data_IF_238768574837
#
_entry.id   IF_238768574837
#
_cell.length_a   1.000
_cell.length_b   1.000
_cell.length_c   1.000
_cell.angle_alpha   90.00
_cell.angle_beta   90.00
_cell.angle_gamma   90.00
#
_symmetry.space_group_name_H-M   'P 1'
#
loop_
_entity.id
_entity.type
_entity.pdbx_description
1 polymer ?
#
# COMPACT_ATOMS: atom_id res chain seq x y z
N UNK A 1 -7.63 50.48 -1.83
CA UNK A 1 -6.94 48.91 -1.31
C UNK A 1 -6.87 48.31 -2.70
N UNK A 2 -5.55 48.29 -3.12
CA UNK A 2 -5.35 47.49 -4.19
C UNK A 2 -5.84 46.04 -3.51
N UNK A 3 -6.68 45.06 -4.33
CA UNK A 3 -6.59 43.61 -4.07
C UNK A 3 -5.50 43.08 -4.99
N UNK A 4 -4.34 42.55 -4.08
CA UNK A 4 -3.18 41.32 -4.47
C UNK A 4 -3.85 40.39 -5.34
N UNK A 5 -4.49 40.75 -6.94
CA UNK A 5 -4.60 39.76 -7.51
C UNK A 5 -2.95 38.85 -8.17
N UNK A 6 -3.34 37.89 -7.65
CA UNK A 6 -2.78 36.60 -7.82
C UNK A 6 -2.85 35.93 -9.01
N UNK A 7 -2.08 36.49 -9.99
CA UNK A 7 -2.54 35.68 -11.64
C UNK A 7 -2.35 34.49 -11.69
N UNK A 8 -2.54 33.43 -13.10
CA UNK A 8 -2.62 32.77 -13.29
C UNK A 8 -1.16 31.82 -13.12
N UNK A 9 -0.65 30.82 -12.81
CA UNK A 9 0.26 30.36 -12.74
C UNK A 9 1.27 31.06 -11.47
N UNK A 10 1.15 31.98 -11.12
CA UNK A 10 2.02 32.92 -9.89
C UNK A 10 2.87 31.58 -9.18
N UNK A 11 4.54 31.83 -8.58
CA UNK A 11 5.26 31.05 -8.33
C UNK A 11 5.23 30.60 -6.82
N UNK A 12 4.60 32.03 -5.76
CA UNK A 12 3.80 31.89 -4.72
C UNK A 12 2.64 30.81 -4.82
N UNK A 13 1.80 30.68 -5.71
CA UNK A 13 0.58 30.17 -5.41
C UNK A 13 0.60 28.73 -6.20
N UNK A 14 1.60 28.61 -7.17
CA UNK A 14 2.29 27.06 -7.33
C UNK A 14 2.46 26.32 -6.09
N UNK A 15 3.62 26.83 -5.19
CA UNK A 15 3.97 26.88 -4.15
C UNK A 15 2.96 26.41 -3.28
N UNK A 16 2.36 26.73 -2.84
CA UNK A 16 1.31 27.01 -1.87
C UNK A 16 0.23 25.54 -2.48
N UNK A 17 0.00 25.72 -3.25
CA UNK A 17 -1.07 25.05 -3.57
C UNK A 17 -0.18 23.47 -3.99
N UNK A 18 0.75 23.65 -4.45
CA UNK A 18 1.61 22.01 -4.74
C UNK A 18 1.92 21.45 -3.16
N UNK A 19 2.27 22.47 -2.45
CA UNK A 19 2.68 21.31 -0.99
C UNK A 19 1.13 21.40 -0.10
N UNK A 20 0.21 22.26 -0.36
CA UNK A 20 -1.42 21.76 0.11
C UNK A 20 -1.90 20.48 -0.25
N UNK A 21 -1.75 20.63 -1.67
CA UNK A 21 -2.29 19.42 -2.48
C UNK A 21 -1.39 17.95 -1.91
N UNK A 22 -0.24 17.29 -1.94
CA UNK A 22 0.81 17.23 -1.42
C UNK A 22 -0.01 16.29 0.21
N UNK A 23 -0.16 17.22 1.06
CA UNK A 23 -0.61 17.18 2.45
C UNK A 23 -2.09 16.17 2.07
N UNK A 24 -3.22 17.56 1.10
CA UNK A 24 -4.71 16.83 0.73
C UNK A 24 -4.23 15.11 0.21
N UNK A 25 -3.50 15.16 -0.26
CA UNK A 25 -3.45 13.86 -0.71
C UNK A 25 -3.34 12.84 -0.09
N UNK A 26 -2.37 13.14 1.08
CA UNK A 26 -1.96 11.68 1.73
C UNK A 26 -2.95 11.59 3.10
N UNK A 27 -3.87 12.72 3.01
CA UNK A 27 -4.92 12.47 4.40
C UNK A 27 -5.95 11.79 3.44
N UNK A 28 -5.93 11.93 1.90
CA UNK A 28 -7.44 11.52 1.06
C UNK A 28 -6.65 10.12 1.11
N UNK A 29 -5.59 9.37 0.46
CA UNK A 29 -5.23 8.36 0.45
C UNK A 29 -5.34 7.25 1.92
N UNK A 30 -5.67 6.28 1.78
CA UNK A 30 -6.03 5.17 3.13
C UNK A 30 -4.88 4.44 3.53
N UNK A 31 -3.92 3.67 2.18
CA UNK A 31 -2.10 3.60 2.30
C UNK A 31 -1.55 4.89 3.01
N UNK A 32 -1.57 5.82 2.50
CA UNK A 32 -1.05 7.00 2.62
C UNK A 32 -1.00 7.57 4.51
N UNK A 33 -2.54 7.50 4.84
CA UNK A 33 -3.05 8.18 5.82
C UNK A 33 -2.30 7.04 7.38
N UNK A 34 -2.08 5.73 7.11
CA UNK A 34 -2.10 4.88 7.96
C UNK A 34 -0.94 3.78 8.28
N UNK A 35 -0.51 3.33 6.97
CA UNK A 35 0.13 2.51 6.85
C UNK A 35 1.52 2.74 6.06
N UNK A 36 2.07 4.34 5.76
CA UNK A 36 2.70 4.43 5.01
C UNK A 36 4.02 5.57 6.36
N UNK A 37 4.99 5.37 5.84
CA UNK A 37 6.28 5.90 6.64
C UNK A 37 7.84 6.22 5.72
N UNK A 38 8.00 7.38 6.04
CA UNK A 38 9.66 7.67 5.43
C UNK A 38 10.50 6.78 5.92
N UNK A 39 11.77 6.43 4.69
CA UNK A 39 12.92 5.65 4.71
C UNK A 39 12.88 4.25 5.02
N UNK A 40 13.87 3.73 4.77
CA UNK A 40 13.94 2.57 4.42
C UNK A 40 14.20 1.41 5.33
N UNK A 41 14.65 2.32 6.96
CA UNK A 41 14.04 1.61 8.15
C UNK A 41 12.90 2.28 8.72
N UNK A 42 11.44 2.23 7.93
CA UNK A 42 10.27 2.24 8.40
C UNK A 42 9.73 0.89 8.93
N UNK A 43 9.55 0.51 10.47
CA UNK A 43 8.86 -0.49 10.65
C UNK A 43 7.19 -0.27 10.04
N UNK A 44 7.12 0.01 9.46
CA UNK A 44 5.51 0.36 8.43
C UNK A 44 5.39 -0.59 6.92
N UNK A 45 3.78 -0.75 6.92
CA UNK A 45 3.42 -2.25 5.67
C UNK A 45 4.26 -1.25 4.18
N UNK A 46 4.34 -0.30 4.27
CA UNK A 46 4.88 0.59 3.09
C UNK A 46 5.73 1.57 3.52
N UNK A 47 6.55 1.10 2.65
CA UNK A 47 8.18 2.50 3.04
C UNK A 47 7.95 3.44 1.78
N UNK A 48 8.42 4.75 2.10
CA UNK A 48 8.15 5.50 1.28
C UNK A 48 10.09 5.92 0.84
N UNK A 49 10.32 6.01 0.07
CA UNK A 49 11.95 6.26 -0.30
C UNK A 49 11.79 7.65 -0.93
N UNK A 50 12.48 8.51 -0.44
CA UNK A 50 13.02 9.85 -0.70
C UNK A 50 14.42 10.08 -1.85
N UNK A 51 14.72 9.15 -1.91
CA UNK A 51 16.06 9.28 -2.50
C UNK A 51 16.07 9.97 -4.07
N UNK A 52 15.27 9.92 -4.72
CA UNK A 52 14.93 11.08 -6.12
C UNK A 52 14.21 12.25 -5.63
N UNK A 53 14.30 12.66 -4.84
CA UNK A 53 13.65 14.05 -4.29
C UNK A 53 14.38 15.32 -4.43
N UNK A 54 16.05 14.71 -4.22
CA UNK A 54 17.32 15.60 -4.67
C UNK A 54 17.76 14.87 -5.58
N UNK A 55 17.94 13.99 -6.46
CA UNK A 55 19.01 13.51 -7.08
C UNK A 55 18.22 13.23 -8.56
N UNK A 56 19.11 13.27 -9.41
CA UNK A 56 18.55 13.10 -10.59
C UNK A 56 18.69 11.34 -10.79
N UNK A 57 17.66 11.11 -11.07
CA UNK A 57 17.32 9.43 -11.69
C UNK A 57 16.02 8.88 -11.77
N UNK A 58 15.73 7.97 -12.18
CA UNK A 58 14.68 7.21 -12.35
C UNK A 58 14.45 5.65 -12.11
N UNK A 59 15.85 5.03 -11.01
CA UNK A 59 15.73 4.46 -10.42
C UNK A 59 16.13 4.30 -8.83
N UNK A 60 15.24 3.89 -7.85
CA UNK A 60 15.35 3.58 -6.62
C UNK A 60 16.16 1.92 -6.26
N UNK A 61 17.38 1.93 -5.62
CA UNK A 61 17.60 0.85 -4.82
C UNK A 61 17.51 0.82 -3.87
N UNK A 62 16.23 -0.29 -2.68
CA UNK A 62 16.38 -0.65 -1.42
C UNK A 62 17.20 -1.86 -1.77
N UNK A 63 17.61 -1.96 0.22
CA UNK A 63 18.07 -3.18 0.73
C UNK A 63 17.22 -3.95 2.00
N UNK A 64 17.22 -4.62 1.97
CA UNK A 64 16.57 -5.74 3.11
C UNK A 64 18.30 -6.20 3.58
N UNK A 65 18.23 -6.03 4.65
CA UNK A 65 19.46 -6.21 6.09
C UNK A 65 18.73 -8.04 6.02
N UNK A 66 19.62 -8.80 6.07
CA UNK A 66 19.36 -10.23 6.67
C UNK A 66 19.88 -9.92 8.15
N UNK A 67 19.59 -11.30 8.47
CA UNK A 67 19.79 -10.96 10.22
C UNK A 67 21.11 -11.82 10.59
N UNK A 68 21.65 -11.29 11.42
CA UNK A 68 23.08 -11.90 11.66
C UNK A 68 22.96 -13.30 12.40
N UNK A 69 23.63 -14.16 11.93
CA UNK A 69 23.62 -15.66 12.47
C UNK A 69 24.40 -16.29 13.47
N UNK A 70 25.46 -15.79 13.70
CA UNK A 70 27.17 -16.04 14.14
C UNK A 70 26.43 -15.94 15.56
N UNK A 71 26.92 -17.46 16.36
CA UNK A 71 26.94 -16.98 17.85
C UNK A 71 27.99 -16.13 18.71
N UNK A 72 27.59 -15.38 19.43
CA UNK A 72 28.34 -14.31 20.75
C UNK A 72 29.86 -14.90 21.06
N UNK A 73 31.18 -14.72 20.60
CA UNK A 73 32.39 -14.99 21.25
C UNK A 73 32.44 -14.50 22.05
N UNK A 74 32.29 -15.66 23.19
CA UNK A 74 32.24 -15.29 24.66
C UNK A 74 33.84 -14.97 25.29
N UNK A 75 33.80 -14.07 26.72
CA UNK A 75 35.15 -13.85 27.20
C UNK A 75 36.24 -13.21 26.64
N UNK A 76 37.47 -13.58 26.68
CA UNK A 76 38.69 -12.30 26.21
C UNK A 76 39.59 -13.03 24.98
N UNK A 77 38.37 -14.09 23.88
CA UNK A 77 38.68 -14.60 22.68
C UNK A 77 38.35 -13.51 21.57
N UNK A 78 39.31 -13.58 20.73
CA UNK A 78 39.77 -12.63 19.76
C UNK A 78 38.43 -12.66 18.66
N UNK A 79 38.23 -11.59 18.71
CA UNK A 79 36.75 -11.61 17.76
C UNK A 79 37.31 -11.21 16.46
N UNK A 80 38.25 -11.13 15.97
CA UNK A 80 38.75 -10.36 14.75
C UNK A 80 39.09 -11.65 14.04
N UNK A 81 38.51 -12.29 12.73
CA UNK A 81 38.00 -13.33 12.02
C UNK A 81 37.09 -14.33 12.47
N UNK A 82 36.24 -13.93 13.15
CA UNK A 82 35.27 -14.35 13.66
C UNK A 82 33.40 -13.83 13.59
N UNK A 83 34.07 -12.28 12.59
CA UNK A 83 32.70 -11.46 12.19
C UNK A 83 32.09 -12.56 10.90
N UNK A 84 31.06 -11.67 11.29
CA UNK A 84 30.21 -12.07 10.18
C UNK A 84 29.53 -11.27 9.28
N UNK A 85 29.76 -11.14 7.55
CA UNK A 85 29.64 -10.35 6.82
C UNK A 85 28.35 -9.67 6.38
N UNK A 86 27.99 -8.38 6.75
CA UNK A 86 26.51 -8.27 6.51
C UNK A 86 25.99 -8.88 5.37
N UNK A 87 25.08 -9.43 5.04
CA UNK A 87 24.03 -9.65 4.03
C UNK A 87 22.95 -8.46 3.25
N UNK A 88 23.18 -8.69 2.21
CA UNK A 88 22.11 -7.46 1.66
C UNK A 88 21.24 -8.25 0.64
N UNK A 89 20.08 -7.78 0.45
CA UNK A 89 19.13 -8.46 -0.72
C UNK A 89 18.87 -7.04 -1.27
N UNK A 90 19.43 -6.97 -2.14
CA UNK A 90 19.03 -5.86 -3.19
C UNK A 90 17.65 -5.83 -4.25
N UNK A 91 17.34 -5.10 -3.87
CA UNK A 91 15.60 -4.55 -5.06
C UNK A 91 15.52 -3.42 -5.90
N UNK A 92 14.98 -3.12 -6.87
CA UNK A 92 15.47 -1.93 -7.75
C UNK A 92 13.68 -1.61 -7.87
N UNK A 93 13.35 0.35 -8.03
CA UNK A 93 12.05 0.45 -8.53
C UNK A 93 12.19 1.46 -9.09
N UNK A 94 11.37 1.32 -10.00
CA UNK A 94 11.65 2.76 -11.16
C UNK A 94 10.36 3.28 -10.64
N UNK A 95 10.93 4.95 -11.30
CA UNK A 95 9.93 6.31 -10.92
C UNK A 95 9.39 6.79 -12.55
N UNK A 96 7.57 6.70 -12.80
CA UNK A 96 7.70 7.76 -13.71
C UNK A 96 6.42 8.21 -13.54
N UNK A 97 6.56 9.71 -14.64
CA UNK A 97 5.48 10.94 -14.22
C UNK A 97 3.60 10.42 -14.54
N UNK A 98 2.65 10.55 -13.98
CA UNK A 98 1.68 10.89 -13.89
C UNK A 98 0.92 12.58 -13.89
N UNK A 99 -0.29 12.90 -14.67
CA UNK A 99 -0.57 13.56 -15.02
C UNK A 99 -2.37 13.74 -15.15
N UNK A 100 -2.96 14.17 -14.56
CA UNK A 100 -3.98 14.66 -13.93
C UNK A 100 -4.49 16.33 -14.42
N UNK A 101 -5.59 16.44 -14.87
CA UNK A 101 -5.77 17.79 -15.32
C UNK A 101 -7.50 17.61 -15.12
N UNK A 102 -8.25 19.40 -14.28
CA UNK A 102 -9.77 19.88 -14.73
C UNK A 102 -9.24 21.10 -15.22
N UNK A 103 -10.52 21.28 -15.88
CA UNK A 103 -11.34 22.15 -16.54
C UNK A 103 -12.34 22.75 -15.61
N UNK A 104 -11.43 24.03 -15.09
CA UNK A 104 -12.36 25.08 -14.50
C UNK A 104 -13.61 25.72 -14.86
N UNK A 105 -13.78 25.59 -16.32
CA UNK A 105 -15.00 26.11 -16.94
C UNK A 105 -14.72 27.75 -17.87
N UNK A 106 -15.86 27.74 -18.40
CA UNK A 106 -16.01 29.33 -19.37
C UNK A 106 -15.89 30.60 -18.23
N UNK A 107 -15.97 31.97 -18.67
CA UNK A 107 -15.86 32.47 -18.42
C UNK A 107 -17.33 33.24 -17.60
N UNK A 108 -18.73 32.58 -17.59
CA UNK A 108 -19.63 32.49 -16.88
C UNK A 108 -19.91 31.32 -15.47
N UNK A 109 -19.47 30.81 -15.66
CA UNK A 109 -18.45 30.39 -14.14
C UNK A 109 -17.82 30.95 -13.82
N UNK A 110 -16.93 31.48 -14.01
CA UNK A 110 -15.99 32.66 -13.36
C UNK A 110 -16.54 33.71 -12.88
N UNK A 111 -17.86 33.79 -12.50
CA UNK A 111 -18.46 35.13 -12.10
C UNK A 111 -18.51 34.75 -10.17
N UNK A 112 -17.08 33.08 -10.12
CA UNK A 112 -16.84 32.70 -8.89
C UNK A 112 -15.61 33.09 -8.81
N UNK A 113 -14.65 33.55 -7.96
CA UNK A 113 -13.22 34.10 -8.02
C UNK A 113 -12.71 33.37 -8.04
N UNK A 114 -11.38 33.60 -8.96
CA UNK A 114 -10.23 32.23 -9.24
C UNK A 114 -10.46 31.41 -8.25
N UNK A 115 -9.88 32.06 -6.93
CA UNK A 115 -9.55 31.47 -5.69
C UNK A 115 -10.27 30.48 -4.80
N UNK A 116 -11.67 30.63 -5.64
CA UNK A 116 -12.79 29.39 -4.79
C UNK A 116 -12.54 28.14 -6.31
N UNK A 117 -12.12 28.50 -7.30
CA UNK A 117 -12.27 27.80 -8.73
C UNK A 117 -10.99 26.67 -8.16
N UNK A 118 -9.64 27.66 -7.47
CA UNK A 118 -8.46 26.50 -7.14
C UNK A 118 -9.07 25.74 -6.09
N UNK A 119 -9.72 25.84 -5.25
CA UNK A 119 -10.03 25.54 -3.96
C UNK A 119 -11.06 24.08 -4.44
N UNK A 120 -12.00 24.26 -5.40
CA UNK A 120 -12.81 23.16 -5.60
C UNK A 120 -11.81 22.34 -6.60
N UNK A 121 -10.64 22.67 -7.23
CA UNK A 121 -10.50 21.70 -8.21
C UNK A 121 -9.08 20.99 -7.19
N UNK A 122 -8.67 21.71 -6.21
CA UNK A 122 -7.42 21.01 -5.39
C UNK A 122 -8.38 19.74 -4.46
N UNK A 123 -9.35 20.16 -4.16
CA UNK A 123 -9.97 19.09 -3.63
C UNK A 123 -10.43 18.01 -3.99
N UNK A 124 -10.63 17.93 -5.66
CA UNK A 124 -11.26 16.99 -6.53
C UNK A 124 -9.72 16.29 -6.89
N UNK A 125 -8.67 16.98 -6.98
CA UNK A 125 -7.68 16.22 -7.40
C UNK A 125 -7.13 15.35 -6.17
N UNK A 126 -7.27 15.82 -5.20
CA UNK A 126 -6.96 15.08 -4.22
C UNK A 126 -7.48 14.36 -3.54
N UNK A 127 -8.36 13.86 -3.75
CA UNK A 127 -9.39 12.86 -4.02
C UNK A 127 -8.81 11.72 -4.80
N UNK A 128 -8.93 12.57 -6.16
CA UNK A 128 -8.72 11.31 -7.07
C UNK A 128 -7.16 10.80 -7.28
N UNK A 129 -5.96 11.72 -6.77
CA UNK A 129 -4.70 10.97 -6.62
C UNK A 129 -4.71 10.55 -5.66
N UNK A 130 -5.57 10.61 -4.36
CA UNK A 130 -5.59 9.67 -3.28
C UNK A 130 -5.99 7.95 -3.77
N UNK A 131 -7.10 8.52 -4.48
CA UNK A 131 -7.75 6.92 -4.72
C UNK A 131 -6.93 6.57 -6.14
N UNK A 132 -6.07 7.26 -7.13
CA UNK A 132 -5.66 6.41 -7.86
C UNK A 132 -4.09 5.63 -7.23
N UNK A 133 -3.38 6.38 -5.89
CA UNK A 133 -2.59 5.79 -5.37
C UNK A 133 -2.78 4.72 -4.64
N UNK A 134 -3.89 4.64 -3.45
CA UNK A 134 -4.47 3.42 -3.06
C UNK A 134 -4.72 2.31 -4.57
N UNK A 135 -5.20 2.35 -5.37
CA UNK A 135 -5.80 1.38 -6.44
C UNK A 135 -4.49 0.57 -6.67
N UNK A 136 -3.57 1.49 -7.24
CA UNK A 136 -1.72 1.22 -7.34
C UNK A 136 -1.67 0.27 -6.36
N UNK A 137 -1.39 0.52 -5.27
CA UNK A 137 -1.13 -0.12 -4.21
C UNK A 137 -1.59 -1.42 -4.08
N UNK A 138 -3.22 -0.86 -4.07
CA UNK A 138 -3.59 -2.84 -3.78
C UNK A 138 -3.17 -3.69 -5.19
N UNK A 139 -3.21 -3.32 -5.93
CA UNK A 139 -2.87 -3.87 -7.29
C UNK A 139 -1.20 -4.59 -7.48
N UNK A 140 -0.53 -3.76 -6.96
CA UNK A 140 0.60 -4.07 -6.42
C UNK A 140 1.07 -5.12 -6.12
N UNK A 141 0.49 -4.72 -4.45
CA UNK A 141 0.60 -5.90 -3.22
C UNK A 141 0.16 -7.02 -3.38
N UNK A 142 -0.93 -7.33 -3.96
CA UNK A 142 -1.87 -8.67 -4.42
C UNK A 142 -1.37 -8.67 -5.75
N UNK A 143 -0.22 -8.60 -6.46
CA UNK A 143 0.32 -8.58 -7.43
C UNK A 143 -0.35 -8.79 -8.86
N UNK A 144 -1.60 -8.39 -8.52
CA UNK A 144 -2.84 -8.61 -10.25
C UNK A 144 -3.40 -7.32 -10.13
N UNK A 145 -3.96 -6.92 -10.62
CA UNK A 145 -5.10 -5.94 -11.20
C UNK A 145 -6.78 -6.42 -10.95
N UNK A 146 -6.83 -7.59 -11.12
CA UNK A 146 -8.44 -8.12 -10.82
C UNK A 146 -9.34 -7.56 -11.42
N UNK A 147 -10.77 -8.28 -11.29
CA UNK A 147 -12.00 -7.83 -11.60
C UNK A 147 -12.39 -6.62 -11.14
N UNK A 148 -11.63 -5.59 -10.57
CA UNK A 148 -12.41 -4.56 -9.68
C UNK A 148 -12.92 -3.26 -11.10
N UNK A 149 -14.84 -3.05 -11.35
CA UNK A 149 -14.67 -2.10 -12.32
C UNK A 149 -14.54 -0.86 -11.71
N UNK A 150 -14.78 -0.78 -10.59
CA UNK A 150 -14.24 0.98 -9.84
C UNK A 150 -13.56 1.67 -9.84
N UNK A 151 -12.32 0.63 -10.77
CA UNK A 151 -10.65 1.90 -10.12
C UNK A 151 -10.89 2.12 -11.35
N UNK A 152 -10.03 3.47 -11.39
CA UNK A 152 -9.40 4.42 -12.77
C UNK A 152 -8.62 3.54 -13.40
N UNK A 153 -7.78 2.47 -12.86
CA UNK A 153 -6.55 1.46 -13.88
C UNK A 153 -7.89 0.42 -14.63
N UNK A 154 -7.59 0.95 -15.85
CA UNK A 154 -8.05 -0.13 -16.92
C UNK A 154 -7.99 -1.97 -16.80
N UNK A 155 -8.84 -2.78 -16.81
CA UNK A 155 -8.52 -4.02 -16.40
C UNK A 155 -7.48 -4.73 -17.27
N UNK A 156 -6.80 -4.44 -18.24
CA UNK A 156 -5.41 -5.00 -18.70
C UNK A 156 -4.00 -4.17 -18.31
N UNK A 157 -4.18 -3.50 -16.89
CA UNK A 157 -3.39 -2.78 -16.50
C UNK A 157 -1.83 -3.60 -15.85
N UNK A 158 -0.84 -3.64 -16.43
CA UNK A 158 0.80 -4.51 -15.97
C UNK A 158 1.17 -3.97 -15.54
N UNK A 159 1.01 -2.82 -14.94
CA UNK A 159 1.79 -1.92 -13.52
C UNK A 159 2.57 -0.61 -14.50
N UNK A 160 2.94 0.03 -13.94
CA UNK A 160 3.93 1.10 -14.22
C UNK A 160 5.20 1.43 -13.84
N UNK A 161 5.83 2.31 -14.67
CA UNK A 161 7.25 2.43 -14.87
C UNK A 161 8.21 1.42 -15.06
N UNK A 162 7.77 0.86 -15.90
CA UNK A 162 8.86 -0.86 -16.37
C UNK A 162 8.56 -1.70 -15.07
N UNK A 163 8.14 -1.36 -13.93
CA UNK A 163 7.79 -2.67 -12.89
C UNK A 163 6.33 -3.22 -13.22
N UNK A 164 6.70 -4.63 -13.16
CA UNK A 164 5.94 -5.71 -13.50
C UNK A 164 4.66 -5.41 -12.16
N UNK A 165 3.40 -6.52 -12.62
CA UNK A 165 2.83 -7.15 -10.96
C UNK A 165 3.32 -8.38 -10.99
N UNK A 166 3.76 -8.49 -9.56
CA UNK A 166 4.44 -10.13 -9.59
C UNK A 166 2.90 -11.15 -8.71
N UNK A 167 2.94 -11.62 -9.12
CA UNK A 167 1.87 -12.47 -8.36
C UNK A 167 2.40 -13.40 -7.15
N UNK A 168 1.84 -13.39 -6.13
CA UNK A 168 2.42 -14.24 -4.49
C UNK A 168 2.85 -15.24 -4.95
N UNK A 169 4.00 -15.06 -4.39
CA UNK A 169 5.37 -16.80 -4.37
C UNK A 169 4.16 -17.56 -3.95
N UNK A 170 4.48 -19.02 -4.15
CA UNK A 170 4.16 -20.20 -3.52
C UNK A 170 3.95 -20.20 -1.62
N UNK A 171 5.27 -19.70 -1.33
CA UNK A 171 5.29 -19.63 0.23
C UNK A 171 4.75 -18.56 0.61
N UNK A 172 4.18 -17.57 -0.44
CA UNK A 172 3.51 -16.02 0.66
C UNK A 172 2.00 -16.25 -0.07
N UNK A 173 1.33 -17.21 -0.75
CA UNK A 173 -0.09 -17.57 -0.66
C UNK A 173 -0.66 -18.47 0.24
N UNK A 174 -1.38 -18.20 0.93
CA UNK A 174 -2.63 -18.72 1.73
C UNK A 174 -3.78 -18.57 1.03
N UNK A 175 -4.92 -19.83 1.41
CA UNK A 175 -6.39 -20.40 1.02
C UNK A 175 -7.18 -20.02 2.22
N UNK A 176 -8.49 -19.78 1.74
CA UNK A 176 -9.18 -20.41 2.96
C UNK A 176 -9.50 -22.00 2.90
N UNK A 177 -10.28 -22.30 4.23
CA UNK A 177 -10.49 -23.86 4.06
C UNK A 177 -9.53 -24.63 4.15
N UNK A 178 -9.44 -25.34 3.35
CA UNK A 178 -8.60 -26.75 3.03
C UNK A 178 -7.78 -26.61 1.52
N UNK A 179 -8.27 -25.71 0.86
CA UNK A 179 -7.55 -25.60 -0.52
C UNK A 179 -6.00 -25.16 -0.17
N UNK A 180 -5.36 -25.77 -1.09
CA UNK A 180 -3.55 -25.84 -1.06
C UNK A 180 -3.06 -24.66 -2.27
N UNK A 181 -4.02 -24.68 -3.20
CA UNK A 181 -3.84 -23.82 -4.88
C UNK A 181 -5.33 -22.85 -5.53
N UNK A 182 -5.09 -22.10 -5.80
CA UNK A 182 -5.95 -21.54 -6.49
C UNK A 182 -7.02 -22.21 -7.29
N UNK A 183 -6.63 -23.54 -7.94
CA UNK A 183 -7.52 -24.28 -8.89
C UNK A 183 -8.29 -25.15 -8.03
N UNK A 184 -7.99 -25.09 -6.34
CA UNK A 184 -8.64 -26.20 -5.50
C UNK A 184 -9.85 -25.23 -4.62
N UNK A 185 -9.35 -23.97 -5.18
CA UNK A 185 -10.65 -23.52 -4.56
C UNK A 185 -12.08 -23.50 -4.68
N UNK A 186 -12.99 -23.24 -3.58
CA UNK A 186 -14.41 -23.74 -3.44
C UNK A 186 -15.25 -22.71 -2.86
N UNK A 187 -16.90 -22.71 -3.24
CA UNK A 187 -17.46 -21.72 -2.40
C UNK A 187 -17.23 -21.99 -0.76
N UNK A 188 -16.88 -23.07 -0.34
CA UNK A 188 -17.18 -23.19 1.08
C UNK A 188 -15.58 -22.74 1.83
N UNK A 189 -14.50 -22.52 1.25
CA UNK A 189 -13.44 -21.59 1.37
C UNK A 189 -13.60 -20.28 1.83
N UNK A 190 -14.11 -19.99 2.86
CA UNK A 190 -14.58 -18.74 3.41
C UNK A 190 -13.55 -18.30 4.48
N UNK A 191 -13.39 -16.99 4.15
CA UNK A 191 -12.91 -15.85 5.60
C UNK A 191 -13.12 -16.31 6.33
N UNK A 192 -12.02 -16.73 7.50
CA UNK A 192 -12.36 -17.30 9.01
C UNK A 192 -11.09 -16.93 10.17
N UNK A 193 -11.56 -16.88 11.30
CA UNK A 193 -10.49 -16.69 11.82
C UNK A 193 -9.42 -18.05 12.14
N UNK A 194 -9.89 -18.88 11.93
CA UNK A 194 -8.37 -20.00 11.54
C UNK A 194 -7.97 -19.78 10.25
N UNK A 195 -8.36 -18.78 9.38
CA UNK A 195 -7.07 -18.86 8.41
C UNK A 195 -6.52 -17.40 8.59
N UNK A 196 -7.15 -16.75 9.44
CA UNK A 196 -6.31 -15.36 10.52
C UNK A 196 -4.86 -15.95 11.17
N UNK A 197 -5.19 -17.27 12.21
CA UNK A 197 -4.48 -17.91 12.84
C UNK A 197 -3.41 -18.41 12.01
N UNK A 198 -3.70 -19.27 10.77
CA UNK A 198 -3.12 -19.83 10.12
C UNK A 198 -1.64 -18.93 9.50
N UNK A 199 -1.89 -17.27 9.19
CA UNK A 199 -1.17 -16.86 8.75
C UNK A 199 -0.18 -15.68 9.77
N UNK A 200 -1.11 -15.96 10.98
CA UNK A 200 0.07 -15.65 12.15
C UNK A 200 0.87 -16.47 12.64
N UNK A 201 0.73 -17.53 12.25
CA UNK A 201 1.37 -19.11 12.67
C UNK A 201 2.29 -18.89 11.33
N UNK A 202 2.29 -19.14 10.29
CA UNK A 202 3.18 -19.09 9.06
C UNK A 202 4.21 -17.59 9.70
N UNK A 203 3.80 -16.55 9.70
CA UNK A 203 4.56 -15.50 10.18
C UNK A 203 5.80 -15.30 10.84
N UNK A 204 5.06 -16.05 12.15
CA UNK A 204 5.95 -16.49 13.24
C UNK A 204 6.99 -17.33 13.47
N UNK A 205 6.30 -18.43 12.20
CA UNK A 205 7.59 -19.80 11.74
C UNK A 205 8.20 -19.73 10.63
N UNK A 206 7.51 -18.63 9.94
CA UNK A 206 8.63 -18.19 8.39
C UNK A 206 9.85 -17.79 8.51
N UNK A 207 11.05 -18.19 8.77
CA UNK A 207 11.98 -17.47 8.85
C UNK A 207 12.74 -18.38 9.65
N UNK A 208 14.25 -17.86 9.65
CA UNK A 208 14.95 -18.18 10.67
C UNK A 208 16.50 -19.17 10.15
N UNK A 209 17.41 -19.66 10.94
CA UNK A 209 18.79 -20.31 10.30
C UNK A 209 18.22 -21.84 9.61
N UNK A 210 17.42 -22.03 9.60
CA UNK A 210 17.27 -23.61 9.12
C UNK A 210 16.81 -23.18 7.64
N UNK A 211 15.80 -22.39 7.25
CA UNK A 211 14.64 -21.85 5.45
C UNK A 211 15.55 -21.13 5.16
N UNK A 212 16.86 -20.32 5.58
CA UNK A 212 17.30 -19.33 4.90
C UNK A 212 16.53 -18.24 4.36
N UNK A 213 14.75 -18.13 4.67
CA UNK A 213 13.98 -17.08 4.54
C UNK A 213 14.13 -16.32 5.31
N UNK A 214 14.28 -15.14 5.45
CA UNK A 214 14.08 -13.74 6.16
C UNK A 214 12.88 -13.93 6.62
N UNK A 215 12.53 -13.68 8.23
CA UNK A 215 11.63 -13.62 8.83
C UNK A 215 10.72 -12.20 8.66
N UNK A 216 9.54 -12.34 8.15
CA UNK A 216 8.44 -11.82 8.43
C UNK A 216 8.76 -10.80 10.15
N UNK A 217 9.06 -9.68 9.31
CA UNK A 217 8.73 -8.32 10.68
C UNK A 217 7.41 -7.88 10.94
N UNK A 218 7.27 -7.58 12.17
CA UNK A 218 6.00 -6.78 12.62
C UNK A 218 6.30 -5.40 11.98
N UNK A 219 4.47 -4.77 12.26
CA UNK A 219 4.97 -3.07 11.80
C UNK A 219 4.81 -2.99 13.35
N UNK A 220 5.80 -1.94 13.79
CA UNK A 220 5.72 -1.11 15.01
C UNK A 220 5.09 0.43 15.12
N UNK A 221 4.00 -0.01 15.59
CA UNK A 221 3.40 1.31 15.80
C UNK A 221 3.16 2.05 16.88
N UNK A 222 3.19 3.00 18.02
CA UNK A 222 3.16 3.37 19.43
C UNK A 222 3.97 2.59 20.05
N UNK A 223 4.89 1.86 19.92
CA UNK A 223 5.75 0.83 20.56
C UNK A 223 4.89 -0.47 20.52
N UNK A 224 3.74 -0.68 20.15
CA UNK A 224 3.36 -2.04 19.79
C UNK A 224 3.77 -2.69 18.49
N UNK A 225 3.78 -4.27 18.35
CA UNK A 225 4.03 -4.56 17.43
C UNK A 225 3.04 -5.41 17.08
N UNK A 226 2.62 -5.43 15.71
CA UNK A 226 0.91 -5.70 15.07
C UNK A 226 1.59 -6.00 14.14
N UNK A 227 0.62 -6.87 13.20
CA UNK A 227 0.28 -7.26 11.55
C UNK A 227 -1.07 -6.75 11.11
N UNK A 228 -0.84 -6.56 10.35
CA UNK A 228 -2.51 -5.66 9.41
C UNK A 228 -2.88 -6.23 8.54
N UNK A 229 -3.90 -7.23 8.44
CA UNK A 229 -4.81 -7.64 7.50
C UNK A 229 -5.73 -6.60 6.86
N UNK A 230 -5.89 -6.57 5.61
CA UNK A 230 -6.98 -5.85 5.02
C UNK A 230 -7.69 -6.86 3.93
N UNK A 231 -8.97 -6.52 3.98
CA UNK A 231 -9.58 -7.89 3.66
C UNK A 231 -10.59 -7.15 2.76
N UNK A 232 -11.56 -7.98 1.65
CA UNK A 232 -12.43 -7.43 1.11
C UNK A 232 -13.60 -7.00 2.13
N UNK A 233 -14.97 -6.18 1.95
CA UNK A 233 -16.20 -6.20 2.53
C UNK A 233 -16.95 -7.24 2.80
N UNK A 234 -16.68 -8.04 1.25
CA UNK A 234 -17.71 -9.28 1.20
C UNK A 234 -16.74 -10.59 2.54
N UNK A 235 -15.51 -10.83 2.36
CA UNK A 235 -14.61 -11.46 3.32
C UNK A 235 -15.16 -11.01 4.81
N UNK A 236 -15.13 -9.83 4.83
CA UNK A 236 -15.62 -9.11 6.01
C UNK A 236 -17.23 -9.48 6.98
N UNK A 237 -18.20 -9.64 6.07
CA UNK A 237 -19.59 -9.93 6.36
C UNK A 237 -19.39 -11.71 6.31
N UNK A 238 -18.43 -12.77 5.78
CA UNK A 238 -18.47 -13.83 6.40
C UNK A 238 -17.62 -14.19 7.33
N UNK A 239 -16.90 -13.28 8.04
CA UNK A 239 -16.29 -13.54 8.88
C UNK A 239 -17.46 -12.64 10.03
N UNK A 240 -17.94 -12.24 10.15
CA UNK A 240 -19.19 -11.89 10.77
C UNK A 240 -20.46 -12.85 11.44
N UNK A 241 -20.83 -13.69 10.04
CA UNK A 241 -21.41 -14.87 10.33
C UNK A 241 -21.12 -15.93 10.91
N UNK A 242 -19.60 -16.26 10.80
CA UNK A 242 -18.78 -17.31 11.94
C UNK A 242 -19.50 -17.55 13.15
N UNK A 243 -19.93 -18.80 13.06
CA UNK A 243 -20.39 -19.13 13.85
C UNK A 243 -19.81 -20.40 14.50
N UNK A 244 -19.51 -19.47 16.30
CA UNK A 244 -18.60 -20.74 17.10
C UNK A 244 -17.68 -19.42 18.44
N UNK A 245 -17.05 -20.86 19.48
CA UNK A 245 -16.91 -20.32 20.40
C UNK A 245 -15.66 -18.95 20.46
N UNK A 246 -15.18 -19.06 19.26
CA UNK A 246 -14.14 -18.01 18.94
C UNK A 246 -14.91 -16.63 17.97
N UNK A 247 -16.28 -16.73 17.99
CA UNK A 247 -17.00 -15.60 17.10
C UNK A 247 -16.85 -14.36 17.09
N UNK A 248 -17.60 -13.41 16.79
CA UNK A 248 -16.78 -11.94 16.11
C UNK A 248 -17.51 -11.22 17.58
N UNK A 249 -17.79 -11.42 18.52
CA UNK A 249 -18.12 -10.75 19.54
C UNK A 249 -16.72 -10.43 20.86
N UNK A 250 -16.33 -11.65 20.49
CA UNK A 250 -14.91 -11.75 21.29
C UNK A 250 -13.43 -10.64 20.57
N UNK A 251 -13.94 -10.65 19.12
CA UNK A 251 -12.76 -9.76 18.19
C UNK A 251 -13.43 -8.57 18.81
N UNK A 252 -14.29 -8.00 18.87
CA UNK A 252 -14.80 -6.63 19.62
C UNK A 252 -14.53 -6.66 20.77
N UNK A 253 -15.00 -7.14 21.57
CA UNK A 253 -13.98 -7.65 23.02
C UNK A 253 -12.48 -7.27 23.31
N UNK A 254 -11.76 -7.75 22.44
CA UNK A 254 -10.38 -8.11 22.27
C UNK A 254 -9.98 -6.23 21.74
N UNK A 255 -10.67 -6.38 20.62
CA UNK A 255 -10.60 -4.77 20.15
C UNK A 255 -11.01 -3.19 21.36
N UNK A 256 -11.98 -3.57 22.13
CA UNK A 256 -12.54 -2.64 23.36
C UNK A 256 -11.71 -3.12 24.12
N UNK A 257 -10.66 -3.47 24.50
CA UNK A 257 -9.67 -3.90 25.53
C UNK A 257 -7.93 -3.06 24.89
N UNK A 258 -8.20 -3.21 23.94
CA UNK A 258 -6.90 -2.76 23.58
C UNK A 258 -6.29 -1.35 23.60
N UNK A 259 -4.91 -0.86 24.15
CA UNK A 259 -4.82 0.54 24.76
C UNK A 259 -4.10 0.95 23.06
N UNK A 260 -4.86 1.39 22.49
CA UNK A 260 -4.21 1.95 20.88
C UNK A 260 -5.44 2.59 20.07
N UNK A 261 -6.21 2.76 20.78
CA UNK A 261 -7.49 3.22 20.25
C UNK A 261 -7.29 4.61 19.06
N UNK A 262 -6.23 5.77 19.69
CA UNK A 262 -6.16 6.55 19.14
C UNK A 262 -4.61 6.65 17.98
N UNK A 263 -4.60 5.43 17.95
CA UNK A 263 -3.10 5.30 16.39
C UNK A 263 -4.09 5.42 15.13
N UNK A 264 -3.51 6.22 13.93
CA UNK A 264 -4.31 5.91 13.50
C UNK A 264 -4.37 4.24 12.23
N UNK A 265 -3.60 3.56 12.73
CA UNK A 265 -3.56 2.29 12.51
C UNK A 265 -4.86 1.12 13.12
N UNK A 266 -5.36 1.66 14.07
CA UNK A 266 -6.43 1.07 15.21
C UNK A 266 -8.15 1.89 14.36
N UNK A 267 -7.73 3.35 14.24
CA UNK A 267 -8.57 3.63 13.86
C UNK A 267 -9.73 3.36 12.79
N UNK A 268 -10.85 3.02 13.14
CA UNK A 268 -11.87 2.37 11.85
C UNK A 268 -11.28 0.71 11.61
N UNK A 269 -10.40 0.06 12.49
CA UNK A 269 -9.78 -1.38 12.17
C UNK A 269 -11.39 -2.13 12.93
N UNK A 270 -11.50 -2.84 12.34
CA UNK A 270 -12.76 -4.26 12.47
C UNK A 270 -12.71 -4.75 13.98
N UNK A 271 -11.52 -4.71 14.07
CA UNK A 271 -10.62 -5.73 16.04
C UNK A 271 -9.27 -5.77 15.15
N UNK A 272 -9.09 -6.56 17.00
CA UNK A 272 -6.95 -6.92 16.65
C UNK A 272 -7.67 -8.40 17.21
N UNK A 273 -7.17 -9.72 16.52
CA UNK A 273 -6.61 -10.90 16.78
C UNK A 273 -5.36 -11.27 17.32
N UNK A 274 -5.14 -12.00 18.17
CA UNK A 274 -3.50 -12.53 18.18
C UNK A 274 -2.54 -11.35 17.74
N UNK A 275 -2.47 -9.92 17.77
CA UNK A 275 -1.71 -8.88 17.02
C UNK A 275 -2.00 -8.41 15.93
N UNK A 276 -2.91 -8.79 15.03
CA UNK A 276 -3.18 -8.73 13.92
C UNK A 276 -4.20 -7.51 14.26
N UNK A 277 -4.07 -6.55 13.37
CA UNK A 277 -5.35 -5.59 13.25
C UNK A 277 -5.63 -6.05 12.17
N UNK A 278 -6.98 -6.14 12.07
CA UNK A 278 -8.24 -6.47 11.17
C UNK A 278 -8.58 -4.87 10.25
N UNK A 279 -8.52 -4.54 9.15
CA UNK A 279 -9.28 -3.63 8.33
C UNK A 279 -10.45 -4.07 7.20
N UNK A 280 -11.44 -3.31 6.13
CA UNK A 280 -11.97 -4.32 5.30
C UNK A 280 -12.02 -2.74 4.25
N UNK A 281 -11.81 -2.87 3.32
CA UNK A 281 -11.68 -2.23 1.97
C UNK A 281 -12.09 -2.45 0.87
N UNK A 282 -13.06 -1.80 0.37
CA UNK A 282 -13.82 -2.03 -1.22
C UNK A 282 -13.03 -2.60 -2.43
N UNK A 283 -11.65 -1.96 -1.99
CA UNK A 283 -10.53 -1.78 -3.39
C UNK A 283 -10.08 -2.93 -2.89
N UNK A 284 -10.33 -3.98 -1.72
CA UNK A 284 -9.27 -5.42 -1.46
C UNK A 284 -9.60 -5.91 -3.46
N UNK A 285 -8.40 -6.55 -3.97
CA UNK A 285 -8.29 -7.06 -5.45
C UNK A 285 -9.56 -7.96 -5.53
N UNK A 286 -10.48 -8.44 -6.53
CA UNK A 286 -11.41 -9.70 -6.55
C UNK A 286 -10.72 -10.39 -7.96
N UNK A 287 -11.13 -11.68 -7.98
CA UNK A 287 -11.43 -12.41 -8.95
C UNK A 287 -12.05 -13.30 -9.22
N UNK A 288 -12.31 -13.64 -10.72
CA UNK A 288 -13.98 -14.17 -10.95
C UNK A 288 -13.41 -15.82 -11.72
N UNK A 289 -11.75 -16.35 -11.80
CA UNK A 289 -11.33 -17.23 -12.52
C UNK A 289 -10.27 -18.14 -11.76
N UNK A 290 -10.79 -18.19 -10.47
CA UNK A 290 -10.61 -18.94 -9.84
C UNK A 290 -11.07 -20.63 -9.34
N UNK A 291 -10.72 -21.27 -8.66
CA UNK A 291 -11.47 -22.80 -8.47
C UNK A 291 -11.42 -23.57 -9.56
N UNK A 292 -11.94 -24.98 -9.15
CA UNK A 292 -11.10 -25.87 -10.75
C UNK A 292 -12.03 -26.01 -12.02
N UNK A 293 -13.26 -25.07 -12.12
CA UNK A 293 -14.19 -24.48 -13.17
C UNK A 293 -13.55 -23.56 -13.76
N UNK A 294 -12.88 -22.45 -13.24
CA UNK A 294 -12.32 -21.28 -13.56
C UNK A 294 -13.84 -20.31 -13.59
N UNK A 295 -14.73 -20.49 -12.62
CA UNK A 295 -15.78 -19.53 -12.24
C UNK A 295 -16.19 -19.05 -10.91
N UNK A 296 -15.10 -19.05 -9.82
CA UNK A 296 -15.44 -18.83 -8.57
C UNK A 296 -14.95 -17.49 -8.27
N UNK A 297 -15.80 -16.79 -7.91
CA UNK A 297 -15.23 -15.19 -7.37
C UNK A 297 -15.13 -15.45 -5.84
N UNK A 298 -13.92 -14.90 -5.70
CA UNK A 298 -12.80 -14.52 -4.64
C UNK A 298 -12.21 -13.59 -4.88
N UNK A 299 -11.86 -12.95 -3.51
CA UNK A 299 -11.24 -11.83 -3.36
C UNK A 299 -9.93 -12.40 -2.19
N UNK A 300 -8.76 -11.37 -2.86
CA UNK A 300 -7.30 -11.79 -2.01
C UNK A 300 -7.48 -10.54 -1.08
N UNK A 301 -7.83 -10.73 0.19
CA UNK A 301 -7.08 -10.27 1.25
C UNK A 301 -5.34 -10.09 1.36
N UNK A 302 -4.65 -9.39 1.87
CA UNK A 302 -3.53 -8.90 2.35
C UNK A 302 -3.16 -8.83 3.57
N UNK A 303 -2.12 -9.71 4.04
CA UNK A 303 -1.70 -9.83 5.47
C UNK A 303 -0.24 -9.04 5.27
N UNK A 304 -0.49 -7.90 6.41
CA UNK A 304 1.08 -7.64 5.64
C UNK A 304 1.73 -6.91 7.05
N UNK A 305 3.32 -6.92 6.81
CA UNK A 305 3.91 -7.06 7.76
C UNK A 305 5.17 -5.98 7.74
N UNK A 306 6.24 -5.42 8.28
CA UNK A 306 7.04 -3.67 7.89
C UNK A 306 7.41 -4.55 6.46
N UNK A 307 7.79 -3.54 5.84
CA UNK A 307 8.36 -3.55 4.14
C UNK A 307 7.59 -4.76 3.35
N UNK A 308 6.31 -4.42 3.13
CA UNK A 308 5.53 -4.97 2.41
C UNK A 308 5.05 -4.49 0.93
N UNK A 309 5.44 -3.41 0.93
CA UNK A 309 5.89 -2.69 -0.30
C UNK A 309 6.50 -1.36 -0.27
N UNK A 310 6.89 -1.14 -1.50
CA UNK A 310 7.71 0.49 -1.28
C UNK A 310 7.39 1.29 -2.43
N UNK A 311 7.33 2.29 -2.05
CA UNK A 311 6.93 3.38 -2.52
C UNK A 311 7.92 4.48 -2.59
N UNK A 312 8.48 5.09 -4.26
CA UNK A 312 9.61 6.32 -4.57
C UNK A 312 8.25 7.35 -4.77
N UNK A 313 9.24 8.41 -4.77
CA UNK A 313 8.44 9.63 -4.83
C UNK A 313 10.00 10.53 -5.76
N UNK A 314 9.99 10.97 -7.01
CA UNK A 314 10.84 12.04 -7.50
C UNK A 314 10.49 13.57 -7.37
N UNK A 315 11.29 14.10 -7.21
CA UNK A 315 10.79 15.67 -7.74
C UNK A 315 11.33 16.30 -8.90
N UNK A 316 10.77 17.33 -9.99
CA UNK A 316 10.99 17.95 -10.83
C UNK A 316 12.10 18.99 -10.40
N UNK A 317 12.94 18.82 -9.42
CA UNK A 317 14.15 19.84 -8.85
C UNK A 317 13.60 21.10 -7.87
N UNK A 318 12.29 20.93 -7.41
CA UNK A 318 11.54 21.43 -6.50
C UNK A 318 11.35 21.67 -5.00
N UNK A 319 11.70 20.22 -4.86
CA UNK A 319 11.10 19.31 -3.58
C UNK A 319 10.13 19.50 -2.99
N UNK A 320 9.49 19.12 -4.35
CA UNK A 320 8.17 18.97 -4.08
C UNK A 320 7.43 17.95 -5.07
N UNK A 321 6.51 16.76 -3.82
CA UNK A 321 6.22 15.35 -4.40
C UNK A 321 4.81 15.38 -5.57
N UNK A 322 4.32 16.56 -5.81
CA UNK A 322 3.34 17.52 -6.84
C UNK A 322 3.33 18.53 -7.44
N UNK A 323 3.25 18.71 -8.68
CA UNK A 323 3.63 19.74 -9.26
C UNK A 323 2.12 20.38 -9.62
N UNK A 324 2.52 21.36 -9.55
CA UNK A 324 0.73 22.40 -9.80
C UNK A 324 1.04 23.18 -11.03
N UNK A 325 0.32 23.40 -11.94
CA UNK A 325 0.45 24.48 -13.42
C UNK A 325 -1.06 24.41 -13.60
N UNK A 326 -1.25 26.20 -13.84
CA UNK A 326 -2.33 25.98 -14.39
C UNK A 326 -2.15 26.91 -15.86
N UNK A 327 -2.82 26.88 -16.77
CA UNK A 327 -3.00 27.23 -18.07
C UNK A 327 -4.46 27.69 -18.79
N UNK A 328 -4.50 29.07 -18.93
CA UNK A 328 -5.71 29.73 -19.69
C UNK A 328 -5.55 29.36 -21.25
N UNK A 329 -6.89 28.55 -21.52
CA UNK A 329 -7.16 27.76 -22.84
C UNK A 329 -8.65 28.31 -23.56
N UNK A 330 -8.90 28.26 -25.05
CA UNK A 330 -9.70 29.23 -25.43
C UNK A 330 -9.54 30.70 -25.48
N UNK A 331 -8.56 31.33 -25.91
CA UNK A 331 -7.89 32.62 -25.85
C UNK A 331 -8.46 33.54 -24.29
N UNK A 332 -8.08 32.30 -23.30
CA UNK A 332 -8.53 32.86 -22.18
C UNK A 332 -9.97 32.87 -21.39
N UNK A 333 -10.61 32.34 -21.79
CA UNK A 333 -12.12 31.97 -21.89
C UNK A 333 -12.03 30.29 -20.97
N UNK A 334 -10.95 29.51 -20.90
CA UNK A 334 -10.99 28.84 -19.83
C UNK A 334 -9.95 28.59 -18.99
N UNK A 335 -10.31 28.08 -17.99
CA UNK A 335 -8.89 27.63 -17.16
C UNK A 335 -8.68 26.27 -16.69
N UNK A 336 -7.87 26.03 -16.99
CA UNK A 336 -7.28 24.82 -16.87
C UNK A 336 -6.20 24.06 -15.91
N UNK A 337 -6.26 23.49 -14.88
CA UNK A 337 -5.55 22.95 -14.09
C UNK A 337 -5.26 21.76 -13.80
N UNK A 338 -3.66 21.69 -14.23
CA UNK A 338 -3.14 20.31 -14.57
C UNK A 338 -2.25 19.87 -13.14
N UNK A 339 -2.21 18.76 -12.39
CA UNK A 339 -1.52 18.08 -11.45
C UNK A 339 -0.63 16.91 -12.15
N UNK A 340 0.95 16.92 -11.14
CA UNK A 340 1.42 15.62 -11.56
C UNK A 340 2.46 15.42 -10.86
N UNK A 341 2.72 13.94 -10.87
CA UNK A 341 3.37 13.56 -9.62
C UNK A 341 4.76 12.27 -10.47
N UNK A 342 5.61 12.55 -9.69
CA UNK A 342 6.91 11.22 -10.54
C UNK A 342 6.54 10.91 -9.34
N UNK A 343 6.20 9.18 -9.57
CA UNK A 343 6.53 8.23 -8.46
C UNK A 343 6.08 6.74 -8.82
N UNK A 344 6.78 5.76 -8.18
CA UNK A 344 6.47 4.24 -8.58
C UNK A 344 6.45 4.01 -7.43
N UNK A 345 5.43 2.83 -7.28
CA UNK A 345 5.03 1.30 -6.40
C UNK A 345 5.43 0.13 -6.42
N UNK A 346 6.13 -0.68 -6.23
CA UNK A 346 6.83 -2.13 -5.95
C UNK A 346 5.88 -3.12 -4.97
N UNK A 347 5.92 -4.22 -5.12
CA UNK A 347 5.98 -5.00 -4.50
C UNK A 347 7.41 -5.62 -3.91
N UNK A 348 7.57 -5.48 -2.67
CA UNK A 348 8.46 -6.27 -2.02
C UNK A 348 9.01 -7.54 -2.27
N UNK A 349 10.16 -7.57 -3.34
CA UNK A 349 10.25 -9.31 -3.84
C UNK A 349 11.75 -9.47 -3.58
N UNK A 350 12.71 -10.27 -3.10
CA UNK A 350 13.71 -10.33 -2.98
C UNK A 350 14.01 -11.83 -3.22
N UNK A 351 15.24 -11.92 -4.24
CA UNK A 351 15.97 -13.04 -4.47
C UNK A 351 17.17 -13.90 -3.46
N UNK A 352 16.37 -14.88 -3.03
CA UNK A 352 17.07 -15.36 -1.57
C UNK A 352 17.38 -17.18 -2.77
N UNK A 353 19.10 -17.10 -2.83
CA UNK A 353 19.03 -18.76 -3.02
C UNK A 353 18.85 -18.92 -4.44
N UNK A 354 18.30 -17.83 -5.21
CA UNK A 354 18.29 -18.14 -7.17
C UNK A 354 16.60 -18.13 -6.60
N UNK A 355 16.15 -17.96 -5.57
CA UNK A 355 14.11 -18.16 -6.34
C UNK A 355 13.87 -16.67 -4.90
N UNK A 356 13.16 -16.16 -6.33
CA UNK A 356 11.97 -14.90 -5.97
C UNK A 356 11.03 -14.95 -4.89
N UNK A 357 11.01 -14.63 -3.65
CA UNK A 357 10.27 -14.73 -2.52
C UNK A 357 9.58 -13.14 -2.19
N UNK A 358 8.61 -13.12 -1.99
CA UNK A 358 7.90 -11.99 -1.73
C UNK A 358 8.12 -11.57 0.20
N UNK A 359 8.65 -10.31 0.11
CA UNK A 359 8.77 -9.98 1.81
C UNK A 359 7.93 -8.88 2.04
N UNK A 360 6.87 -9.30 3.84
CA UNK A 360 6.69 -8.18 4.44
C UNK A 360 4.87 -8.98 3.69
N UNK A 361 4.83 -9.49 2.86
CA UNK A 361 2.62 -9.94 2.61
C UNK A 361 2.67 -11.29 2.42
N UNK A 362 1.70 -11.42 2.57
CA UNK A 362 0.87 -12.83 2.18
C UNK A 362 -0.59 -12.26 1.18
N UNK A 363 -1.02 -12.93 0.48
CA UNK A 363 -1.82 -13.01 -0.65
C UNK A 363 -2.78 -14.03 -0.18
N UNK A 364 -3.99 -13.62 0.69
CA UNK A 364 -4.58 -14.87 1.25
C UNK A 364 -6.06 -14.82 0.07
N UNK A 365 -6.06 -15.78 -0.60
CA UNK A 365 -7.74 -16.04 -1.19
C UNK A 365 -8.39 -17.09 -0.75
N UNK A 366 -9.91 -15.97 -0.44
CA UNK A 366 -10.62 -16.87 -0.65
C UNK A 366 -12.17 -16.74 -1.19
N UNK A 367 -12.75 -17.61 -1.29
CA UNK A 367 -14.27 -17.22 -1.94
C UNK A 367 -15.10 -15.77 -1.23
N UNK A 368 -15.49 -15.28 -1.89
CA UNK A 368 -16.23 -13.96 -2.08
C UNK A 368 -16.97 -13.61 -2.98
N UNK A 369 -18.15 -14.13 -3.10
CA UNK A 369 -19.25 -14.28 -3.77
C UNK A 369 -20.05 -12.63 -3.62
N UNK A 370 -19.90 -12.11 -5.29
CA UNK A 370 -20.94 -10.76 -5.01
C UNK A 370 -22.28 -10.99 -4.37
N UNK A 371 -21.92 -9.69 -3.72
CA UNK A 371 -23.77 -9.97 -2.73
C UNK A 371 -24.27 -8.86 -3.37
#
# INVERSE_FOLDING_TARGET
MGKTVVGVNSPRAVKRFSGDLALDVSQASYFGKRFAAVGQGAKTPIQLLTDLESEAGDLVSYDLLAELRMAPVEGDDVLEGKEEGQRFYTDELYIDQARGGVNTGGRMSRKRTLHDLRMRAKQQQANWWGRFQDELTFTYLSGSRGVNANFILPLGYQGRAKNPLTAPTPNQHLFGGDATAVANLDATDKMSLAVVDRARVRADSQGGGATNIPVMQPCVVDGEEVFVMVMHTFQEDDLRKETGTGGWLELQKAAAAAVGFKSPLFKSALGMYRNVVLHSHRNVIRHNTHGATGDLETARALFMGAQAGVMAFGSPGTGMRYGWHEETRDNGNQVVITTSSIFGVKKSVFEIEGEKQDHGVYGIDTAAASR
#
